data_IF_200054498499
#
_entry.id   IF_200054498499
#
_cell.length_a   1.000
_cell.length_b   1.000
_cell.length_c   1.000
_cell.angle_alpha   90.00
_cell.angle_beta   90.00
_cell.angle_gamma   90.00
#
_symmetry.space_group_name_H-M   'P 1'
#
loop_
_entity.id
_entity.type
_entity.pdbx_description
1 polymer ?
#
# COMPACT_ATOMS: atom_id res chain seq x y z
N UNK A 1 8.98 -28.02 -20.25
CA UNK A 1 9.98 -26.20 -19.80
C UNK A 1 8.14 -25.44 -20.16
N UNK A 2 7.98 -25.24 -18.34
CA UNK A 2 6.90 -24.52 -17.98
C UNK A 2 7.30 -24.09 -16.84
N UNK A 3 6.84 -22.29 -17.20
CA UNK A 3 6.04 -21.50 -16.66
C UNK A 3 5.71 -22.07 -14.81
N UNK A 4 5.90 -21.41 -14.21
CA UNK A 4 5.28 -20.83 -12.69
C UNK A 4 5.18 -19.67 -12.14
N UNK A 5 4.46 -18.76 -12.20
CA UNK A 5 4.04 -17.74 -11.08
C UNK A 5 5.22 -17.06 -10.39
N UNK A 6 5.19 -16.08 -10.51
CA UNK A 6 5.92 -15.12 -9.54
C UNK A 6 4.28 -14.08 -9.47
N UNK A 7 3.55 -14.90 -8.49
CA UNK A 7 2.32 -13.99 -8.37
C UNK A 7 2.59 -14.08 -6.51
N UNK A 8 2.38 -13.10 -5.89
CA UNK A 8 2.88 -13.16 -4.33
C UNK A 8 2.48 -12.30 -3.87
N UNK A 9 0.68 -12.19 -3.84
CA UNK A 9 -0.80 -11.91 -2.87
C UNK A 9 0.25 -10.64 -2.43
N UNK A 10 -0.92 -9.16 -2.77
CA UNK A 10 -1.23 -8.53 -2.13
C UNK A 10 -2.82 -8.35 -2.36
N UNK A 11 -3.90 -9.30 -2.11
CA UNK A 11 -5.04 -9.65 -2.41
C UNK A 11 -5.93 -9.79 -1.64
N UNK A 12 -6.26 -8.61 -1.29
CA UNK A 12 -7.62 -8.25 -0.75
C UNK A 12 -8.13 -8.03 -1.34
N UNK A 13 -9.60 -8.58 -1.95
CA UNK A 13 -10.49 -8.47 -2.85
C UNK A 13 -11.32 -7.24 -1.60
N UNK A 14 -11.52 -6.25 -2.03
CA UNK A 14 -12.71 -5.24 -1.48
C UNK A 14 -14.21 -5.71 -2.45
N UNK A 15 -14.62 -6.21 -1.33
CA UNK A 15 -16.33 -6.88 -1.72
C UNK A 15 -17.02 -5.71 -2.60
N UNK A 16 -17.65 -5.40 -3.47
CA UNK A 16 -18.34 -4.41 -3.71
C UNK A 16 -19.84 -4.47 -3.66
N UNK A 17 -19.90 -4.19 -2.03
CA UNK A 17 -21.45 -4.02 -1.58
C UNK A 17 -21.27 -2.85 -1.51
N UNK A 18 -22.63 -2.39 -2.41
CA UNK A 18 -23.26 -1.04 -2.52
C UNK A 18 -22.44 -0.52 -4.24
N UNK A 19 -23.92 0.34 -4.64
CA UNK A 19 -23.44 1.34 -5.68
C UNK A 19 -22.30 1.46 -6.64
N UNK A 20 -21.22 1.04 -6.13
CA UNK A 20 -19.79 0.48 -7.14
C UNK A 20 -20.48 -0.64 -8.08
N UNK A 21 -21.00 -1.81 -7.33
CA UNK A 21 -21.04 -3.12 -7.83
C UNK A 21 -22.14 -3.01 -9.41
N UNK A 22 -23.15 -2.09 -9.24
CA UNK A 22 -23.90 -1.63 -10.45
C UNK A 22 -23.35 -0.95 -11.81
N UNK A 23 -22.39 0.34 -10.81
CA UNK A 23 -21.80 0.75 -12.02
C UNK A 23 -20.81 -0.02 -12.52
N UNK A 24 -19.98 -1.18 -12.23
CA UNK A 24 -18.92 -2.05 -12.47
C UNK A 24 -19.73 -2.94 -13.45
N UNK A 25 -21.10 -3.24 -13.66
CA UNK A 25 -21.73 -3.99 -14.73
C UNK A 25 -21.76 -2.98 -15.89
N UNK A 26 -21.72 -1.83 -16.03
CA UNK A 26 -22.25 -1.11 -17.03
C UNK A 26 -21.65 -1.16 -18.35
N UNK A 27 -22.14 -1.47 -19.68
CA UNK A 27 -21.23 -1.66 -21.02
C UNK A 27 -20.08 -0.54 -21.04
N UNK A 28 -20.33 0.58 -20.92
CA UNK A 28 -19.24 1.23 -21.07
C UNK A 28 -17.80 1.59 -19.26
N UNK A 29 -17.87 0.40 -19.10
CA UNK A 29 -16.45 0.02 -18.11
C UNK A 29 -15.74 -0.30 -18.31
N UNK A 30 -14.11 0.82 -19.13
CA UNK A 30 -12.98 -0.10 -19.54
C UNK A 30 -12.63 -0.81 -18.97
N UNK A 31 -11.93 -2.03 -19.78
CA UNK A 31 -11.46 -3.03 -19.49
C UNK A 31 -10.11 -3.16 -18.47
N UNK A 32 -9.52 -2.00 -18.22
CA UNK A 32 -8.74 -1.67 -17.07
C UNK A 32 -9.13 -1.70 -15.59
N UNK A 33 -10.27 -1.10 -15.67
CA UNK A 33 -11.16 -1.03 -14.29
C UNK A 33 -11.71 -2.17 -13.74
N UNK A 34 -11.84 -3.08 -14.65
CA UNK A 34 -12.79 -4.22 -14.34
C UNK A 34 -11.15 -4.92 -14.05
N UNK A 35 -10.47 -5.11 -14.52
CA UNK A 35 -9.01 -5.95 -14.16
C UNK A 35 -8.25 -5.27 -12.89
N UNK A 36 -8.83 -3.94 -12.75
CA UNK A 36 -8.40 -3.71 -11.41
C UNK A 36 -8.77 -4.16 -9.62
N UNK A 37 -10.49 -3.89 -10.33
CA UNK A 37 -11.26 -4.57 -9.51
C UNK A 37 -11.03 -6.05 -8.77
N UNK A 38 -10.90 -6.95 -10.24
CA UNK A 38 -10.73 -8.55 -9.80
C UNK A 38 -9.12 -8.59 -9.56
N UNK A 39 -8.00 -8.03 -9.34
CA UNK A 39 -6.89 -8.40 -9.87
C UNK A 39 -6.01 -7.55 -8.40
N UNK A 40 -6.77 -6.43 -8.07
CA UNK A 40 -5.74 -5.57 -7.61
C UNK A 40 -5.23 -4.10 -8.22
N UNK A 41 -5.24 -3.47 -7.49
CA UNK A 41 -4.03 -2.66 -8.57
C UNK A 41 -2.49 -2.51 -7.81
N UNK A 42 -1.53 -2.54 -8.69
CA UNK A 42 0.03 -2.53 -8.00
C UNK A 42 0.74 -1.37 -8.54
N UNK A 43 1.72 -1.56 -7.48
CA UNK A 43 3.00 -0.25 -7.74
C UNK A 43 3.45 -1.01 -9.00
N UNK A 44 3.79 0.48 -9.93
CA UNK A 44 4.70 0.13 -11.57
C UNK A 44 5.84 1.03 -10.66
N UNK A 45 6.77 -0.41 -11.35
CA UNK A 45 8.18 0.40 -10.88
C UNK A 45 8.56 0.52 -12.23
N UNK A 46 9.31 1.55 -12.78
CA UNK A 46 10.22 2.10 -13.45
C UNK A 46 11.60 1.83 -13.97
N UNK A 47 11.53 1.08 -12.65
CA UNK A 47 13.93 0.57 -12.52
C UNK A 47 13.30 -0.47 -11.18
N UNK A 48 14.34 -1.48 -11.41
CA UNK A 48 14.05 -2.20 -9.94
C UNK A 48 13.66 -1.63 -8.89
N UNK A 49 13.35 -2.36 -8.07
CA UNK A 49 13.55 -1.72 -6.23
C UNK A 49 14.12 -1.82 -5.72
N UNK A 50 14.61 -1.16 -4.64
CA UNK A 50 16.26 -1.35 -4.36
C UNK A 50 16.09 -3.20 -3.74
N UNK A 51 17.66 -3.42 -3.86
CA UNK A 51 17.36 -4.83 -3.10
C UNK A 51 17.29 -4.77 -1.53
N UNK A 52 17.13 -5.99 -0.85
CA UNK A 52 17.60 -6.07 0.69
C UNK A 52 18.65 -5.84 1.03
N UNK A 53 18.56 -4.83 2.26
CA UNK A 53 20.03 -3.86 2.73
C UNK A 53 20.14 -3.90 4.52
N UNK A 54 18.97 -5.51 4.78
CA UNK A 54 19.12 -5.49 6.18
C UNK A 54 18.14 -4.62 6.93
N UNK A 55 17.59 -5.05 8.24
CA UNK A 55 16.58 -4.58 8.72
C UNK A 55 16.67 -3.54 9.54
N UNK A 56 15.90 -1.98 9.43
CA UNK A 56 16.46 -1.24 10.09
C UNK A 56 15.34 -1.33 11.55
N UNK A 57 16.16 -1.66 12.45
CA UNK A 57 15.52 -1.38 13.95
C UNK A 57 14.73 -0.28 14.67
N UNK A 58 13.18 -0.56 14.37
CA UNK A 58 12.69 1.10 14.85
C UNK A 58 12.99 1.16 16.68
N UNK A 59 13.64 2.33 16.53
CA UNK A 59 13.82 2.49 17.82
C UNK A 59 12.69 3.96 19.03
N UNK A 60 12.22 2.89 19.57
CA UNK A 60 11.19 3.94 19.95
C UNK A 60 11.16 3.43 21.92
N UNK A 61 10.95 4.50 22.83
CA UNK A 61 10.63 4.61 23.88
C UNK A 61 9.64 3.29 24.77
N UNK A 62 9.21 2.56 25.86
CA UNK A 62 8.41 1.45 26.05
C UNK A 62 6.66 2.27 25.88
N UNK A 63 6.43 3.35 25.97
CA UNK A 63 5.49 3.97 26.03
C UNK A 63 4.87 4.44 24.62
N UNK A 64 5.55 4.59 23.38
CA UNK A 64 5.67 4.40 22.28
C UNK A 64 6.04 3.50 21.61
N UNK A 65 6.52 2.32 22.08
CA UNK A 65 6.29 1.21 21.34
C UNK A 65 4.91 0.52 21.62
N UNK A 66 4.26 0.58 22.68
CA UNK A 66 3.16 -0.20 22.64
C UNK A 66 2.05 0.48 21.80
N UNK A 67 1.86 1.79 21.43
CA UNK A 67 1.32 2.70 20.90
C UNK A 67 1.74 2.28 19.02
N UNK A 68 2.71 1.78 18.54
CA UNK A 68 3.01 1.53 17.39
C UNK A 68 2.85 -0.28 17.30
N UNK A 69 2.56 -1.15 18.47
CA UNK A 69 2.35 -1.86 18.28
C UNK A 69 0.45 -2.63 18.42
N UNK A 70 -0.03 -1.43 19.09
CA UNK A 70 -1.45 -1.19 18.72
C UNK A 70 -1.73 -0.76 17.51
N UNK A 71 -1.06 0.23 16.86
CA UNK A 71 -1.19 0.57 15.19
C UNK A 71 -1.09 -0.50 13.96
N UNK A 72 -0.01 -1.46 14.53
CA UNK A 72 0.19 -2.72 13.53
C UNK A 72 -0.64 -3.89 13.73
N UNK A 73 -1.60 -3.92 15.07
CA UNK A 73 -2.60 -4.84 15.48
C UNK A 73 -3.80 -4.37 14.24
N UNK A 74 -3.88 -2.79 14.63
CA UNK A 74 -5.23 -1.83 14.11
C UNK A 74 -5.04 -2.31 12.70
N UNK A 75 -3.81 -2.40 11.86
CA UNK A 75 -3.74 -2.48 10.16
C UNK A 75 -3.83 -3.87 10.30
N UNK A 76 -3.40 -4.57 10.50
CA UNK A 76 -3.45 -6.23 10.38
C UNK A 76 -4.98 -6.30 10.57
N UNK A 77 -5.45 -6.28 11.72
CA UNK A 77 -7.65 -6.58 11.15
C UNK A 77 -7.83 -5.93 10.57
N UNK A 78 -7.55 -4.86 9.97
CA UNK A 78 -8.21 -4.21 8.85
C UNK A 78 -7.73 -4.85 7.42
N UNK A 79 -6.96 -5.66 7.50
CA UNK A 79 -6.24 -6.62 5.66
C UNK A 79 -5.47 -5.67 5.08
N UNK A 80 -5.04 -4.55 5.92
CA UNK A 80 -4.10 -3.43 5.71
C UNK A 80 -2.87 -3.75 5.24
N UNK A 81 -2.23 -4.62 5.95
CA UNK A 81 -1.03 -5.21 6.06
C UNK A 81 -0.84 -6.80 6.27
N UNK A 82 0.09 -7.76 6.22
CA UNK A 82 0.39 -8.59 6.22
C UNK A 82 1.34 -9.38 6.87
N UNK A 83 2.18 -10.28 7.63
CA UNK A 83 3.27 -10.87 8.16
C UNK A 83 4.26 -11.08 6.65
N UNK A 84 5.14 -10.39 6.36
CA UNK A 84 5.85 -11.24 5.71
C UNK A 84 5.67 -13.10 5.91
N UNK A 85 5.66 -13.45 4.61
CA UNK A 85 5.88 -15.13 4.73
C UNK A 85 7.24 -15.48 4.76
N UNK A 86 7.50 -16.58 5.39
CA UNK A 86 9.12 -16.64 5.90
C UNK A 86 9.93 -16.96 4.41
N UNK A 87 9.47 -17.89 3.31
CA UNK A 87 10.22 -17.86 2.18
C UNK A 87 10.81 -16.67 1.56
N UNK A 88 9.80 -15.63 1.40
CA UNK A 88 10.29 -14.39 1.03
C UNK A 88 11.38 -13.35 2.18
N UNK A 89 11.55 -13.71 3.68
CA UNK A 89 11.71 -12.55 4.38
C UNK A 89 13.50 -12.52 3.75
N UNK A 90 13.84 -11.41 4.08
CA UNK A 90 14.71 -11.04 3.90
C UNK A 90 15.38 -10.86 2.33
N UNK A 91 13.78 -10.68 1.45
CA UNK A 91 14.09 -10.07 -0.07
C UNK A 91 12.88 -8.83 -0.25
N UNK A 92 13.54 -8.30 -0.71
CA UNK A 92 12.60 -7.28 -1.41
C UNK A 92 13.31 -5.66 -0.31
N UNK A 93 12.48 -4.94 -0.39
CA UNK A 93 12.60 -3.60 0.44
C UNK A 93 12.18 -3.50 1.96
N UNK A 94 13.27 -2.84 2.80
CA UNK A 94 12.90 -2.83 4.19
C UNK A 94 12.81 -1.01 4.18
N UNK A 95 11.74 -0.60 4.40
CA UNK A 95 12.23 0.79 4.56
C UNK A 95 12.54 1.28 6.15
N UNK A 96 12.97 2.06 7.01
CA UNK A 96 13.07 2.49 8.17
C UNK A 96 11.53 3.53 8.51
N UNK A 97 11.01 2.71 10.05
CA UNK A 97 9.62 3.52 10.25
C UNK A 97 10.16 4.63 11.68
N UNK A 98 9.66 5.84 11.61
CA UNK A 98 9.74 6.82 12.59
C UNK A 98 8.32 7.41 13.28
N UNK A 99 8.70 7.73 14.32
CA UNK A 99 7.04 8.32 14.89
C UNK A 99 7.46 9.80 14.63
N UNK A 100 6.45 10.27 14.30
CA UNK A 100 5.70 11.71 14.37
C UNK A 100 4.10 11.97 15.06
N UNK A 101 4.45 12.91 16.45
CA UNK A 101 3.59 13.63 17.13
C UNK A 101 2.79 14.31 16.60
N UNK A 102 1.62 14.01 16.55
CA UNK A 102 0.17 14.47 16.19
C UNK A 102 -0.51 15.90 16.97
N UNK A 103 -0.72 16.69 16.10
CA UNK A 103 -1.28 17.60 16.65
C UNK A 103 -2.09 17.67 18.00
N UNK A 104 -3.43 16.96 18.10
CA UNK A 104 -3.69 15.89 18.98
C UNK A 104 -3.23 15.50 20.15
N UNK A 105 -1.87 15.33 20.18
CA UNK A 105 -1.29 14.12 20.89
C UNK A 105 -1.13 13.06 20.82
N UNK A 106 -1.67 12.54 19.95
CA UNK A 106 -1.41 11.17 19.12
C UNK A 106 -0.10 11.28 19.18
N UNK A 107 0.46 9.92 18.39
CA UNK A 107 1.79 9.50 17.88
C UNK A 107 1.06 9.03 16.29
N UNK A 108 2.07 9.40 15.30
CA UNK A 108 1.78 9.19 13.69
C UNK A 108 3.03 8.17 13.50
N UNK A 109 3.23 6.73 13.14
CA UNK A 109 4.24 5.79 12.67
C UNK A 109 4.51 5.85 11.40
N UNK A 110 5.87 6.26 10.91
CA UNK A 110 5.56 6.99 9.57
C UNK A 110 6.81 5.95 9.30
N UNK A 111 6.59 5.43 7.29
CA UNK A 111 7.42 4.57 6.86
C UNK A 111 8.01 5.78 6.12
N UNK A 112 9.61 5.19 5.92
CA UNK A 112 10.65 6.74 5.13
C UNK A 112 10.56 5.28 3.77
N UNK A 113 9.86 6.01 2.58
CA UNK A 113 9.92 5.61 1.42
C UNK A 113 10.49 6.39 0.09
N UNK A 114 11.31 7.00 1.02
CA UNK A 114 11.96 8.37 0.18
C UNK A 114 13.00 7.17 -0.74
N UNK A 115 13.99 6.06 -0.43
CA UNK A 115 14.48 5.44 -1.71
C UNK A 115 13.60 4.15 -2.74
N UNK A 116 12.37 3.89 -1.99
CA UNK A 116 11.35 3.21 -2.72
C UNK A 116 10.46 4.07 -3.93
N UNK A 117 10.63 5.47 -3.85
CA UNK A 117 9.60 6.13 -4.74
C UNK A 117 11.11 6.97 -5.30
N UNK A 118 11.86 6.53 -6.00
CA UNK A 118 12.69 6.83 -6.63
C UNK A 118 12.64 5.34 -7.83
N UNK A 119 11.97 4.38 -7.48
CA UNK A 119 12.07 3.22 -8.33
C UNK A 119 10.48 3.15 -8.65
N UNK A 120 9.66 4.33 -8.55
CA UNK A 120 8.42 3.72 -8.92
C UNK A 120 8.13 4.50 -10.32
N UNK A 121 7.18 4.15 -10.99
CA UNK A 121 6.70 4.62 -12.48
C UNK A 121 6.15 5.94 -11.76
N UNK A 122 6.51 7.01 -12.24
CA UNK A 122 5.90 8.32 -12.49
C UNK A 122 5.01 8.40 -13.58
N UNK A 123 3.20 8.22 -13.20
CA UNK A 123 2.30 8.12 -13.86
C UNK A 123 1.90 10.23 -13.99
N UNK A 124 1.81 9.94 -14.85
CA UNK A 124 0.54 11.73 -14.87
C UNK A 124 -0.57 11.64 -14.53
N UNK A 125 -1.05 11.99 -13.31
CA UNK A 125 -1.85 12.11 -12.64
C UNK A 125 -2.64 13.65 -12.64
N UNK A 126 -4.04 14.18 -13.44
CA UNK A 126 -4.43 15.89 -12.55
C UNK A 126 -5.47 15.62 -11.48
N UNK A 127 -5.04 16.02 -10.44
CA UNK A 127 -5.90 16.09 -9.22
C UNK A 127 -6.60 17.60 -9.66
N UNK A 128 -8.20 16.98 -9.55
CA UNK A 128 -8.72 18.36 -9.94
C UNK A 128 -8.79 18.79 -8.86
N UNK A 129 -8.95 20.00 -8.21
CA UNK A 129 -9.60 21.16 -7.66
C UNK A 129 -10.79 21.24 -6.47
N UNK A 130 -11.02 21.23 -5.57
CA UNK A 130 -12.61 21.34 -5.74
C UNK A 130 -13.74 22.52 -6.39
N UNK A 131 -13.03 23.86 -6.47
CA UNK A 131 -13.76 24.29 -7.48
C UNK A 131 -13.80 23.42 -9.25
N UNK A 132 -12.94 22.76 -9.24
CA UNK A 132 -13.43 21.96 -10.79
C UNK A 132 -14.26 20.81 -10.93
N UNK A 133 -14.67 20.55 -9.43
CA UNK A 133 -15.79 19.40 -8.91
C UNK A 133 -16.96 20.15 -8.84
N UNK A 134 -16.36 21.53 -8.54
CA UNK A 134 -18.53 22.05 -8.23
C UNK A 134 -19.27 22.32 -9.57
N UNK A 135 -18.21 22.61 -10.53
CA UNK A 135 -18.28 23.51 -11.66
C UNK A 135 -19.10 22.00 -12.87
N UNK A 136 -19.17 20.97 -12.67
CA UNK A 136 -19.74 19.63 -13.15
C UNK A 136 -21.00 19.84 -13.20
#
# INVERSE_FOLDING_TARGET
MKEKDRVFLLDAPLAPSGLLGDAINSPNVSAWVLRTVERGDRIQFGAPPPPFNGVSPTLVGSEQGLVMEQEVATLLRKEAIEVVPPHVRESGFYSRCFIVPKKDGGLRPILDLCLLSCSVMRLKFKMLTINQVSDQ
#
